data_IF_778683385296
#
_entry.id   IF_778683385296
#
_cell.length_a   1.000
_cell.length_b   1.000
_cell.length_c   1.000
_cell.angle_alpha   90.00
_cell.angle_beta   90.00
_cell.angle_gamma   90.00
#
_symmetry.space_group_name_H-M   'P 1'
#
loop_
_entity.id
_entity.type
_entity.pdbx_description
1 polymer ?
#
# COMPACT_ATOMS: atom_id res chain seq x y z
N UNK A 1 0.27 -35.23 63.53
CA UNK A 1 0.34 -34.02 62.77
C UNK A 1 1.72 -33.90 61.47
N UNK A 2 1.04 -34.50 60.30
CA UNK A 2 1.77 -34.79 59.53
C UNK A 2 2.30 -33.38 58.82
N UNK A 3 3.06 -33.02 58.76
CA UNK A 3 3.78 -32.04 58.35
C UNK A 3 4.09 -31.75 56.75
N UNK A 4 3.57 -32.55 55.54
CA UNK A 4 4.17 -32.97 54.53
C UNK A 4 2.87 -33.04 53.19
N UNK A 5 2.04 -32.11 53.40
CA UNK A 5 1.05 -32.14 52.33
C UNK A 5 0.58 -30.60 51.85
N UNK A 6 1.06 -29.69 52.79
CA UNK A 6 0.89 -28.07 52.39
C UNK A 6 1.33 -27.46 51.00
N UNK A 7 2.34 -28.44 50.26
CA UNK A 7 3.28 -28.02 49.70
C UNK A 7 2.87 -28.12 48.14
N UNK A 8 2.12 -29.19 48.10
CA UNK A 8 1.91 -29.90 46.74
C UNK A 8 0.74 -29.18 46.17
N UNK A 9 0.37 -28.16 46.79
CA UNK A 9 -1.80 -27.80 46.09
C UNK A 9 -1.19 -26.27 45.96
N UNK A 10 0.01 -26.09 45.95
CA UNK A 10 0.47 -24.31 45.33
C UNK A 10 0.71 -24.56 43.75
N UNK A 11 0.95 -25.54 43.23
CA UNK A 11 1.62 -25.37 41.80
C UNK A 11 0.45 -25.76 40.44
N UNK A 12 -0.22 -25.99 41.05
CA UNK A 12 -1.49 -26.87 39.70
C UNK A 12 -2.70 -25.76 39.86
N UNK A 13 -1.84 -24.21 39.39
CA UNK A 13 -2.64 -23.09 39.01
C UNK A 13 -2.41 -24.00 37.48
N UNK A 14 -3.66 -24.68 37.24
CA UNK A 14 -4.20 -24.72 35.19
C UNK A 14 -4.62 -22.82 34.74
N UNK A 15 -4.25 -22.31 34.02
CA UNK A 15 -4.52 -21.36 33.43
C UNK A 15 -5.46 -21.72 32.70
N UNK A 16 -6.96 -21.40 33.64
CA UNK A 16 -7.96 -22.02 32.35
C UNK A 16 -8.32 -20.86 31.41
N UNK A 17 -8.00 -21.20 30.31
CA UNK A 17 -8.37 -20.76 29.25
C UNK A 17 -9.33 -19.95 29.31
N UNK A 18 -9.10 -18.32 29.54
CA UNK A 18 -10.55 -17.03 29.44
C UNK A 18 -10.70 -18.23 28.07
N UNK A 19 -12.37 -18.12 27.82
CA UNK A 19 -13.50 -18.34 26.76
C UNK A 19 -13.18 -17.15 26.17
N UNK A 20 -12.20 -17.01 25.25
CA UNK A 20 -12.38 -15.69 24.17
C UNK A 20 -13.88 -15.97 23.82
N UNK A 21 -14.97 -14.97 23.49
CA UNK A 21 -16.47 -14.93 23.41
C UNK A 21 -15.77 -15.53 21.77
N UNK A 22 -16.68 -16.47 21.33
CA UNK A 22 -16.42 -16.67 20.25
C UNK A 22 -16.96 -15.95 19.18
N UNK A 23 -16.44 -15.28 17.93
CA UNK A 23 -17.60 -14.36 17.14
C UNK A 23 -18.92 -14.53 17.14
N UNK A 24 -19.94 -14.29 17.94
CA UNK A 24 -21.02 -14.28 17.49
C UNK A 24 -21.90 -13.59 16.92
N UNK A 25 -21.25 -13.12 15.69
CA UNK A 25 -21.26 -12.64 14.09
C UNK A 25 -21.91 -13.57 13.23
N UNK A 26 -22.24 -14.03 12.31
CA UNK A 26 -22.32 -14.31 11.33
C UNK A 26 -20.64 -14.59 10.82
N UNK A 27 -20.45 -15.90 10.19
CA UNK A 27 -18.76 -15.92 9.74
C UNK A 27 -19.25 -15.39 8.05
N UNK A 28 -20.04 -15.38 7.75
CA UNK A 28 -20.23 -14.56 6.11
C UNK A 28 -19.96 -13.38 6.24
N UNK A 29 -20.04 -12.62 7.36
CA UNK A 29 -19.91 -11.32 7.37
C UNK A 29 -18.28 -10.85 7.16
N UNK A 30 -16.95 -11.88 8.11
CA UNK A 30 -16.07 -11.31 8.18
C UNK A 30 -15.53 -11.85 7.24
N UNK A 31 -15.75 -12.91 6.37
CA UNK A 31 -15.30 -13.24 4.85
C UNK A 31 -15.66 -12.88 3.70
N UNK A 32 -14.84 -11.43 3.23
CA UNK A 32 -15.18 -11.24 2.04
C UNK A 32 -16.10 -11.83 0.99
N UNK A 33 -17.13 -12.73 1.02
CA UNK A 33 -17.50 -13.64 0.04
C UNK A 33 -16.83 -13.15 -1.71
N UNK A 34 -17.59 -13.69 -2.61
CA UNK A 34 -17.13 -13.63 -4.14
C UNK A 34 -17.54 -12.05 -4.42
N UNK A 35 -18.30 -11.03 -3.90
CA UNK A 35 -18.27 -10.01 -4.01
C UNK A 35 -16.95 -8.97 -3.64
N UNK A 36 -16.98 -9.33 -2.20
CA UNK A 36 -15.61 -8.69 -1.80
C UNK A 36 -14.33 -9.02 -2.96
N UNK A 37 -14.57 -10.38 -2.73
CA UNK A 37 -13.08 -10.64 -3.37
C UNK A 37 -13.20 -9.28 -5.29
N UNK A 38 -13.98 -9.76 -5.77
CA UNK A 38 -14.60 -8.47 -6.87
C UNK A 38 -14.13 -7.65 -6.54
N UNK A 39 -14.67 -6.64 -5.37
CA UNK A 39 -13.98 -5.60 -5.47
C UNK A 39 -12.56 -5.03 -5.25
N UNK A 40 -12.70 -5.81 -3.99
CA UNK A 40 -10.67 -5.47 -4.43
C UNK A 40 -9.89 -5.64 -5.06
N UNK A 41 -9.84 -6.86 -6.19
CA UNK A 41 -9.83 -6.95 -7.26
C UNK A 41 -9.88 -6.51 -8.48
N UNK A 42 -11.08 -5.49 -8.31
CA UNK A 42 -11.16 -4.12 -9.41
C UNK A 42 -10.10 -2.96 -8.61
N UNK A 43 -10.19 -2.64 -7.68
CA UNK A 43 -9.62 -1.98 -6.97
C UNK A 43 -7.89 -1.75 -7.71
N UNK A 44 -7.13 -3.44 -7.43
CA UNK A 44 -6.43 -3.54 -7.62
C UNK A 44 -6.09 -3.54 -9.39
N UNK A 45 -7.28 -3.79 -9.81
CA UNK A 45 -6.61 -3.48 -11.50
C UNK A 45 -6.65 -2.31 -11.48
N UNK A 46 -7.52 -1.37 -11.29
CA UNK A 46 -7.48 0.18 -10.85
C UNK A 46 -6.33 1.19 -10.67
N UNK A 47 -5.68 0.69 -9.31
CA UNK A 47 -4.79 0.28 -9.11
C UNK A 47 -3.27 0.64 -10.33
N UNK A 48 -3.76 -0.72 -10.53
CA UNK A 48 -2.22 -1.01 -11.65
C UNK A 48 -2.41 -0.34 -12.97
N UNK A 49 -3.68 0.00 -13.99
CA UNK A 49 -3.94 0.86 -14.58
C UNK A 49 -3.68 2.19 -14.28
N UNK A 50 -3.95 2.85 -13.17
CA UNK A 50 -3.23 4.07 -12.37
C UNK A 50 -1.83 3.88 -12.60
N UNK A 51 -0.81 3.00 -12.52
CA UNK A 51 0.63 3.39 -12.63
C UNK A 51 0.85 3.04 -14.29
N UNK A 52 -0.02 2.43 -15.02
CA UNK A 52 0.52 2.23 -16.55
C UNK A 52 0.16 3.81 -16.80
N UNK A 53 -1.00 4.39 -16.61
CA UNK A 53 -1.33 5.50 -17.24
C UNK A 53 -0.45 7.08 -16.91
N UNK A 54 0.23 6.85 -15.36
CA UNK A 54 1.32 7.71 -14.57
C UNK A 54 2.08 7.42 -15.67
N UNK A 55 2.86 6.47 -15.91
CA UNK A 55 4.01 6.39 -16.68
C UNK A 55 4.07 6.32 -17.79
N UNK A 56 2.92 6.49 -18.65
CA UNK A 56 2.75 6.58 -19.73
C UNK A 56 2.28 8.51 -19.91
N UNK A 57 1.86 8.58 -18.84
CA UNK A 57 1.66 10.45 -19.06
C UNK A 57 2.78 11.12 -19.11
N UNK A 58 3.52 10.74 -18.20
CA UNK A 58 4.85 11.41 -17.76
C UNK A 58 5.61 11.29 -18.76
N UNK A 59 5.86 9.70 -19.92
CA UNK A 59 6.33 10.18 -21.05
C UNK A 59 5.86 10.70 -22.12
N UNK A 60 4.74 10.82 -22.03
CA UNK A 60 4.06 11.71 -23.00
C UNK A 60 4.53 13.33 -23.09
N UNK A 61 4.26 13.69 -21.73
CA UNK A 61 4.52 15.17 -21.13
C UNK A 61 6.30 15.42 -21.38
N UNK A 62 7.06 14.45 -20.88
CA UNK A 62 8.17 15.30 -20.69
C UNK A 62 8.88 14.87 -22.43
N UNK A 63 8.23 14.83 -23.27
CA UNK A 63 8.60 14.71 -25.03
C UNK A 63 8.06 16.55 -25.51
N UNK A 64 7.48 17.19 -24.58
CA UNK A 64 6.88 18.77 -24.87
C UNK A 64 8.38 19.63 -24.54
N UNK A 65 8.86 19.54 -23.38
CA UNK A 65 9.88 19.53 -22.30
C UNK A 65 11.18 20.00 -23.38
N UNK A 66 11.57 18.67 -23.39
CA UNK A 66 12.75 18.42 -24.05
C UNK A 66 13.33 19.38 -25.28
N UNK A 67 12.30 19.11 -25.93
CA UNK A 67 11.83 20.43 -27.71
C UNK A 67 11.96 21.68 -27.15
N UNK A 68 11.24 22.23 -25.95
CA UNK A 68 11.05 23.57 -25.67
C UNK A 68 12.35 23.97 -25.26
N UNK A 69 12.75 22.89 -24.48
CA UNK A 69 14.58 23.24 -23.98
C UNK A 69 15.51 23.57 -24.87
N UNK A 70 15.70 22.99 -26.62
CA UNK A 70 16.29 22.50 -27.12
C UNK A 70 15.99 24.23 -28.35
N UNK A 71 14.66 24.53 -28.27
CA UNK A 71 14.07 25.71 -28.87
C UNK A 71 14.89 26.75 -28.60
N UNK A 72 14.80 27.01 -27.14
CA UNK A 72 15.03 28.13 -26.65
C UNK A 72 16.61 28.52 -26.36
N UNK A 73 17.09 27.11 -25.82
CA UNK A 73 18.88 27.40 -26.41
C UNK A 73 19.62 27.68 -27.46
N UNK A 74 18.72 27.16 -28.76
CA UNK A 74 19.16 27.91 -29.86
C UNK A 74 19.08 29.02 -30.21
N UNK A 75 17.69 29.58 -29.87
CA UNK A 75 17.40 31.32 -29.89
C UNK A 75 18.18 31.89 -28.93
N UNK A 76 18.61 31.51 -27.65
CA UNK A 76 19.74 32.58 -26.79
C UNK A 76 21.39 31.75 -27.24
N UNK A 77 21.47 31.23 -28.20
CA UNK A 77 22.57 31.15 -29.15
C UNK A 77 22.31 31.82 -30.17
N UNK A 78 21.51 31.64 -30.94
CA UNK A 78 21.51 32.94 -32.10
C UNK A 78 20.93 34.44 -31.48
N UNK A 79 20.30 34.67 -30.59
CA UNK A 79 20.59 35.61 -29.98
C UNK A 79 21.78 36.50 -29.34
N UNK A 80 22.75 35.84 -28.95
CA UNK A 80 24.05 36.40 -28.25
C UNK A 80 24.95 36.51 -29.20
N UNK A 81 24.93 35.59 -30.49
CA UNK A 81 25.94 35.94 -31.79
C UNK A 81 25.05 36.94 -32.37
N UNK A 82 24.27 37.69 -32.11
CA UNK A 82 23.85 39.04 -32.86
C UNK A 82 24.18 40.03 -32.28
N UNK A 83 24.47 40.38 -30.98
CA UNK A 83 24.84 41.28 -30.23
C UNK A 83 26.58 41.65 -30.07
N UNK A 84 27.37 40.75 -30.82
CA UNK A 84 28.70 40.69 -30.87
C UNK A 84 29.68 41.27 -32.12
N UNK A 85 28.57 42.07 -33.23
CA UNK A 85 28.82 42.39 -34.32
C UNK A 85 28.43 44.20 -34.29
#
# INVERSE_FOLDING_TARGET
MEPGNTMKTLWTIDPTPTPIPAFEGDPNIVTPGVVGFAVTFLIAVATVLLVIDMTRRIRRVRYREEIREQLVAEQELSANDGDTR
#
